data_IF_373008742965
#
_entry.id   IF_373008742965
#
_cell.length_a   1.000
_cell.length_b   1.000
_cell.length_c   1.000
_cell.angle_alpha   90.00
_cell.angle_beta   90.00
_cell.angle_gamma   90.00
#
_symmetry.space_group_name_H-M   'P 1'
#
loop_
_entity.id
_entity.type
_entity.pdbx_description
1 polymer ?
#
# COMPACT_ATOMS: atom_id res chain seq x y z
N UNK A 1 8.48 21.16 -9.04
CA UNK A 1 7.18 20.86 -8.89
C UNK A 1 6.95 21.99 -8.09
N UNK A 2 6.98 22.64 -7.08
CA UNK A 2 6.07 23.55 -6.64
C UNK A 2 6.91 24.92 -7.04
N UNK A 3 7.96 25.12 -7.70
CA UNK A 3 8.52 26.14 -8.65
C UNK A 3 8.06 26.47 -9.60
N UNK A 4 8.04 25.38 -10.65
CA UNK A 4 8.05 25.26 -11.97
C UNK A 4 6.17 25.34 -12.28
N UNK A 5 5.63 24.92 -11.03
CA UNK A 5 4.20 24.54 -11.43
C UNK A 5 4.16 23.12 -12.48
N UNK A 6 4.97 22.40 -12.67
CA UNK A 6 5.14 20.83 -13.48
C UNK A 6 4.73 20.01 -12.51
N UNK A 7 3.74 19.16 -12.55
CA UNK A 7 3.14 18.27 -11.42
C UNK A 7 3.21 16.82 -11.98
N UNK A 8 3.09 16.88 -13.25
CA UNK A 8 3.12 15.61 -13.81
C UNK A 8 4.70 15.24 -14.30
N UNK A 9 5.69 16.21 -14.25
CA UNK A 9 6.86 15.23 -14.51
C UNK A 9 7.90 16.16 -13.64
N UNK A 10 8.80 15.48 -12.30
CA UNK A 10 9.52 15.87 -11.68
C UNK A 10 10.73 16.43 -12.49
N UNK A 11 11.49 17.66 -12.25
CA UNK A 11 12.57 18.00 -12.41
C UNK A 11 13.28 18.00 -11.30
N UNK A 12 15.12 17.55 -11.65
CA UNK A 12 15.94 17.87 -10.43
C UNK A 12 17.13 18.46 -11.62
N UNK A 13 17.82 19.63 -11.01
CA UNK A 13 18.48 20.64 -11.19
C UNK A 13 18.24 20.83 -13.00
N UNK A 14 17.25 20.91 -13.09
CA UNK A 14 16.69 21.52 -14.87
C UNK A 14 16.42 20.24 -15.86
N UNK A 15 17.24 18.88 -14.79
CA UNK A 15 17.04 17.75 -16.27
C UNK A 15 15.47 16.80 -15.46
N UNK A 16 14.83 16.43 -16.93
CA UNK A 16 13.72 15.44 -16.27
C UNK A 16 14.10 13.86 -15.31
N UNK A 17 13.19 13.63 -14.14
CA UNK A 17 13.90 12.49 -13.47
C UNK A 17 12.75 11.75 -13.55
N UNK A 18 12.59 11.10 -14.18
CA UNK A 18 11.49 9.90 -14.86
C UNK A 18 11.76 8.61 -14.03
N UNK A 19 12.79 8.58 -13.31
CA UNK A 19 13.65 7.71 -12.73
C UNK A 19 12.52 6.56 -11.39
N UNK A 20 11.43 7.38 -11.09
CA UNK A 20 10.77 6.50 -9.93
C UNK A 20 9.33 7.62 -10.32
N UNK A 21 8.18 7.06 -9.72
CA UNK A 21 6.62 7.38 -9.90
C UNK A 21 6.46 8.52 -9.00
N UNK A 22 5.30 9.31 -9.37
CA UNK A 22 5.61 10.78 -8.96
C UNK A 22 4.24 10.88 -7.38
N UNK A 23 3.97 9.65 -6.94
CA UNK A 23 3.06 10.04 -5.99
C UNK A 23 3.94 10.05 -4.46
N UNK A 24 5.05 9.89 -3.84
CA UNK A 24 6.03 10.14 -2.75
C UNK A 24 6.68 11.99 -2.87
N UNK A 25 6.94 12.19 -4.39
CA UNK A 25 6.75 13.57 -4.85
C UNK A 25 5.77 14.33 -4.62
N UNK A 26 4.41 14.21 -4.76
CA UNK A 26 3.51 14.82 -4.63
C UNK A 26 3.32 15.03 -2.95
N UNK A 27 2.96 14.31 -2.40
CA UNK A 27 3.24 14.18 -1.16
C UNK A 27 4.14 15.31 -0.48
N UNK A 28 5.99 15.39 -0.84
CA UNK A 28 6.94 15.93 -0.43
C UNK A 28 6.23 17.44 -1.15
N UNK A 29 5.81 17.20 -2.30
CA UNK A 29 5.36 18.89 -2.83
C UNK A 29 4.16 19.58 -2.12
N UNK A 30 3.40 19.07 -1.54
CA UNK A 30 2.13 19.21 -1.03
C UNK A 30 2.85 20.09 0.44
N UNK A 31 3.45 18.90 1.47
CA UNK A 31 4.16 19.39 2.36
C UNK A 31 5.00 20.72 1.97
N UNK A 32 5.59 20.77 1.32
CA UNK A 32 6.33 21.97 0.82
C UNK A 32 5.51 23.41 0.85
N UNK A 33 4.38 23.16 0.00
CA UNK A 33 3.13 23.84 -0.32
C UNK A 33 2.68 24.68 1.25
N UNK A 34 2.71 23.41 2.44
CA UNK A 34 1.80 23.98 3.49
C UNK A 34 2.77 24.54 4.20
N UNK A 35 4.09 24.36 4.13
CA UNK A 35 5.34 25.06 5.09
C UNK A 35 6.63 24.62 4.67
N UNK A 36 7.09 25.58 4.23
CA UNK A 36 8.85 25.28 3.27
C UNK A 36 9.59 25.32 4.21
N UNK A 37 10.64 24.63 3.43
CA UNK A 37 11.71 23.32 4.43
C UNK A 37 11.45 22.71 5.58
N UNK A 38 10.23 22.30 5.84
CA UNK A 38 9.29 21.76 7.15
C UNK A 38 10.05 20.47 7.21
N UNK A 39 11.09 19.96 7.50
CA UNK A 39 11.86 18.32 7.45
C UNK A 39 10.92 17.69 7.93
N UNK A 40 10.57 17.92 9.72
CA UNK A 40 9.88 17.41 10.43
C UNK A 40 8.27 17.04 9.69
N UNK A 41 7.46 17.52 9.08
CA UNK A 41 6.05 17.69 8.54
C UNK A 41 6.61 16.47 7.18
N UNK A 42 7.76 16.75 6.35
CA UNK A 42 7.76 15.71 5.64
C UNK A 42 8.12 13.98 6.26
N UNK A 43 8.81 14.04 7.09
CA UNK A 43 8.51 13.06 7.77
C UNK A 43 7.62 12.55 8.87
N UNK A 44 7.11 13.38 9.48
CA UNK A 44 5.42 13.02 9.95
C UNK A 44 4.42 12.12 8.57
N UNK A 45 4.32 12.41 7.39
CA UNK A 45 3.73 12.06 6.40
C UNK A 45 4.50 10.83 6.42
N UNK A 46 5.42 10.05 6.08
CA UNK A 46 5.85 8.73 6.17
C UNK A 46 5.59 8.02 7.31
N UNK A 47 5.51 8.98 8.30
CA UNK A 47 5.01 8.09 10.26
C UNK A 47 3.74 7.77 9.74
N UNK A 48 2.98 8.64 8.88
CA UNK A 48 1.57 8.21 9.01
C UNK A 48 1.09 7.23 7.97
N UNK A 49 2.02 6.81 6.85
CA UNK A 49 2.60 6.52 6.35
C UNK A 49 2.37 4.44 6.98
N UNK A 50 3.47 4.80 7.77
CA UNK A 50 4.11 3.63 8.47
C UNK A 50 2.60 3.04 9.69
N UNK A 51 1.93 4.30 9.97
CA UNK A 51 0.61 3.90 10.97
C UNK A 51 -0.61 3.19 10.49
N UNK A 52 -0.79 3.54 8.99
CA UNK A 52 -1.70 2.76 7.77
C UNK A 52 -1.00 1.67 7.56
N UNK A 53 0.01 1.26 7.52
CA UNK A 53 1.02 -0.08 7.17
C UNK A 53 0.27 -0.86 8.60
N UNK A 54 0.19 -0.57 9.24
CA UNK A 54 0.28 -1.14 10.64
C UNK A 54 -1.28 -1.54 11.00
N UNK A 55 -2.04 -0.76 10.87
CA UNK A 55 -3.65 -0.71 10.82
C UNK A 55 -4.04 -1.46 9.96
N UNK A 56 -3.65 -1.53 8.93
CA UNK A 56 -4.16 -2.39 7.59
C UNK A 56 -3.47 -4.03 8.09
N UNK A 57 -2.36 -3.52 8.38
CA UNK A 57 -1.90 -5.57 8.66
C UNK A 57 -2.42 -5.80 9.86
N UNK A 58 -3.00 -5.04 11.10
CA UNK A 58 -3.56 -5.57 12.16
C UNK A 58 -5.23 -5.88 11.72
N UNK A 59 -6.03 -5.22 10.95
CA UNK A 59 -7.29 -5.35 10.77
C UNK A 59 -7.17 -6.69 9.49
N UNK A 60 -6.68 -6.96 8.54
CA UNK A 60 -6.00 -8.49 7.73
C UNK A 60 -5.85 -9.39 8.80
N UNK A 61 -4.72 -9.13 10.04
CA UNK A 61 -4.33 -10.52 10.64
C UNK A 61 -5.34 -10.65 11.62
N UNK A 62 -6.34 -9.76 12.04
CA UNK A 62 -7.76 -10.03 12.78
C UNK A 62 -8.91 -10.82 11.98
N UNK A 63 -8.60 -10.35 10.70
CA UNK A 63 -9.76 -11.42 9.43
C UNK A 63 -9.25 -12.41 9.14
N UNK A 64 -8.12 -12.52 9.12
CA UNK A 64 -7.42 -13.95 9.18
C UNK A 64 -7.60 -15.14 9.91
N UNK A 65 -7.24 -14.63 11.35
CA UNK A 65 -7.39 -15.34 12.12
C UNK A 65 -8.35 -15.55 13.13
N UNK A 66 -9.40 -14.64 12.98
CA UNK A 66 -10.34 -14.69 14.35
C UNK A 66 -10.06 -14.41 15.37
N UNK A 67 -8.48 -13.98 16.20
CA UNK A 67 -8.19 -13.90 17.37
C UNK A 67 -7.41 -12.10 17.26
N UNK A 68 -8.11 -10.85 18.19
CA UNK A 68 -7.46 -10.15 18.27
C UNK A 68 -6.38 -9.94 18.95
N UNK A 69 -6.04 -10.97 19.67
CA UNK A 69 -5.03 -10.83 20.66
C UNK A 69 -3.80 -11.10 19.87
N UNK A 70 -3.72 -12.12 18.72
CA UNK A 70 -2.37 -12.27 18.35
C UNK A 70 -2.68 -11.43 16.92
N UNK A 71 -3.42 -10.88 16.40
CA UNK A 71 -3.19 -9.81 15.15
C UNK A 71 -2.85 -8.29 16.03
N UNK A 72 -3.00 -8.29 17.57
CA UNK A 72 -2.24 -6.94 17.99
C UNK A 72 -0.80 -7.12 18.73
N UNK A 73 -0.65 -8.68 19.14
CA UNK A 73 0.89 -9.31 19.23
C UNK A 73 1.71 -8.98 17.92
N UNK A 74 1.29 -9.70 16.61
CA UNK A 74 1.73 -9.40 15.19
C UNK A 74 1.87 -7.90 14.69
N UNK A 75 1.12 -6.90 15.02
CA UNK A 75 1.20 -5.93 14.77
C UNK A 75 1.98 -5.33 15.40
N UNK A 76 2.27 -5.23 16.93
CA UNK A 76 3.52 -4.71 17.28
C UNK A 76 4.42 -5.30 17.08
N UNK A 77 4.80 -6.50 16.78
CA UNK A 77 6.29 -7.07 16.28
C UNK A 77 6.43 -6.18 15.19
N UNK A 78 5.46 -6.38 14.21
CA UNK A 78 5.80 -5.56 12.71
C UNK A 78 6.26 -3.66 13.36
N UNK A 79 5.15 -3.19 14.16
CA UNK A 79 5.28 -1.72 14.16
C UNK A 79 6.79 -1.68 15.08
N UNK A 80 8.06 -2.60 15.60
CA UNK A 80 8.68 -2.58 16.25
C UNK A 80 10.32 -2.98 15.22
N UNK A 81 9.76 -3.52 14.36
CA UNK A 81 10.79 -3.77 13.51
C UNK A 81 11.64 -3.21 12.70
N UNK A 82 12.72 -3.08 12.82
CA UNK A 82 13.93 -2.09 12.18
C UNK A 82 13.33 -1.20 10.66
N UNK A 83 13.55 -2.25 9.99
CA UNK A 83 12.51 -1.58 8.61
C UNK A 83 11.86 -0.57 8.60
N UNK A 84 10.53 -0.75 9.15
CA UNK A 84 9.39 -0.07 9.25
C UNK A 84 9.76 1.16 10.36
N UNK A 85 10.91 1.35 11.33
CA UNK A 85 10.62 2.07 11.89
C UNK A 85 11.85 2.84 10.78
N UNK A 86 12.92 2.59 10.41
CA UNK A 86 13.77 3.14 9.68
C UNK A 86 12.72 3.41 8.21
N UNK A 87 12.29 3.38 7.53
CA UNK A 87 11.11 3.79 6.18
C UNK A 87 10.49 4.91 6.96
N UNK A 88 9.42 4.73 8.34
CA UNK A 88 8.87 5.90 8.56
C UNK A 88 9.76 7.07 8.71
N UNK A 89 10.87 6.88 9.20
CA UNK A 89 11.50 8.03 10.10
C UNK A 89 12.45 8.68 8.85
N UNK A 90 12.81 8.30 7.70
CA UNK A 90 13.75 8.56 6.51
C UNK A 90 12.96 9.02 5.41
N UNK A 91 11.83 8.90 5.21
CA UNK A 91 10.34 9.03 4.66
C UNK A 91 11.05 8.47 2.95
N UNK A 92 11.45 7.68 3.20
CA UNK A 92 11.64 6.56 1.78
C UNK A 92 10.36 6.41 1.10
N UNK A 93 10.45 6.43 -0.31
CA UNK A 93 9.71 5.52 -1.09
C UNK A 93 8.80 4.23 -0.76
N UNK A 94 9.33 3.56 -0.20
CA UNK A 94 8.76 2.16 0.19
C UNK A 94 7.88 2.16 1.24
N UNK A 95 8.12 3.04 2.37
CA UNK A 95 7.03 2.82 2.91
C UNK A 95 5.58 3.26 2.59
N UNK A 96 5.43 4.26 1.79
CA UNK A 96 4.15 4.27 1.22
C UNK A 96 3.56 3.62 0.29
N UNK A 97 4.66 2.87 -0.82
CA UNK A 97 4.41 1.52 -1.74
C UNK A 97 3.84 0.17 -0.43
N UNK A 98 4.70 -0.17 0.87
CA UNK A 98 3.93 -1.01 1.70
C UNK A 98 2.67 -0.91 2.12
N UNK A 99 2.58 0.53 2.51
CA UNK A 99 1.30 0.86 2.84
C UNK A 99 0.01 0.60 2.42
N UNK A 100 0.07 0.85 1.10
CA UNK A 100 -0.96 1.16 0.23
C UNK A 100 -1.06 -0.43 -0.18
N UNK A 101 -0.11 -1.20 -0.86
CA UNK A 101 0.02 -2.28 -1.00
C UNK A 101 -0.96 -3.15 0.35
N UNK A 102 -0.54 -2.58 1.52
CA UNK A 102 -1.24 -3.78 2.42
C UNK A 102 -2.57 -3.37 2.87
N UNK A 103 -2.89 -2.18 2.57
CA UNK A 103 -4.32 -1.86 2.20
C UNK A 103 -5.03 -2.45 1.26
N UNK A 104 -4.36 -2.81 0.12
CA UNK A 104 -4.72 -3.39 -1.33
C UNK A 104 -4.92 -4.89 -0.35
N UNK A 105 -3.91 -5.61 -0.21
CA UNK A 105 -4.30 -7.36 0.16
C UNK A 105 -5.11 -7.40 1.11
N UNK A 106 -5.69 -6.17 2.45
CA UNK A 106 -6.58 -5.97 3.37
C UNK A 106 -7.90 -6.54 2.43
N UNK A 107 -8.12 -5.85 1.46
CA UNK A 107 -9.79 -5.47 0.85
C UNK A 107 -9.53 -6.64 -0.42
N UNK A 108 -8.85 -6.74 -1.03
CA UNK A 108 -8.72 -7.81 -1.63
C UNK A 108 -9.07 -9.23 -1.25
N UNK A 109 -8.61 -9.38 0.55
CA UNK A 109 -8.92 -10.26 1.33
C UNK A 109 -10.26 -10.67 1.58
N UNK A 110 -11.08 -9.23 2.04
CA UNK A 110 -12.17 -9.15 1.87
C UNK A 110 -13.09 -9.65 0.38
N UNK A 111 -13.15 -9.20 -0.43
CA UNK A 111 -13.27 -9.43 -1.84
C UNK A 111 -13.44 -10.98 -1.77
N UNK A 112 -12.23 -11.77 -1.75
CA UNK A 112 -12.28 -13.05 -1.98
C UNK A 112 -13.39 -13.82 -1.06
N UNK A 113 -13.09 -13.59 0.32
CA UNK A 113 -14.01 -13.94 1.10
C UNK A 113 -15.58 -13.82 1.73
N UNK A 114 -15.59 -12.95 1.30
CA UNK A 114 -17.11 -12.60 1.54
C UNK A 114 -18.04 -13.34 -0.11
N UNK A 115 -19.26 -13.66 0.52
CA UNK A 115 -20.60 -14.16 -0.22
C UNK A 115 -21.58 -13.76 0.17
N UNK A 116 -22.88 -12.92 -0.48
CA UNK A 116 -22.32 -12.56 -2.16
C UNK A 116 -21.00 -11.43 -1.96
N UNK A 117 -20.35 -11.73 -3.09
CA UNK A 117 -19.02 -10.50 -3.50
C UNK A 117 -19.51 -9.57 -3.93
N UNK A 118 -18.91 -8.20 -2.96
CA UNK A 118 -19.41 -7.17 -3.15
C UNK A 118 -18.04 -6.72 -3.89
N UNK A 119 -18.66 -5.99 -5.32
CA UNK A 119 -17.67 -5.18 -5.73
C UNK A 119 -16.87 -3.90 -5.44
N UNK A 120 -17.75 -3.69 -4.16
CA UNK A 120 -17.23 -2.39 -3.48
C UNK A 120 -15.30 -2.51 -3.14
N UNK A 121 -14.92 -4.38 -2.59
CA UNK A 121 -14.15 -4.14 -2.10
C UNK A 121 -12.65 -4.06 -3.06
N UNK A 122 -12.99 -5.08 -4.11
CA UNK A 122 -12.17 -5.08 -5.46
C UNK A 122 -11.93 -3.69 -5.68
N UNK A 123 -12.96 -2.99 -5.92
CA UNK A 123 -12.63 -1.36 -6.47
C UNK A 123 -11.96 -0.60 -5.56
N UNK A 124 -11.96 -1.07 -4.21
CA UNK A 124 -11.00 -0.06 -2.95
C UNK A 124 -9.31 -1.00 -3.20
N UNK A 125 -9.78 -2.32 -3.57
CA UNK A 125 -8.09 -3.31 -3.70
C UNK A 125 -7.33 -2.43 -4.90
N UNK A 126 -8.34 -2.27 -6.17
CA UNK A 126 -7.68 -1.89 -7.20
C UNK A 126 -7.26 -0.17 -6.66
N UNK A 127 -8.02 0.63 -6.41
CA UNK A 127 -7.45 2.21 -5.58
C UNK A 127 -6.15 1.70 -5.06
N UNK A 128 -5.96 0.97 -3.86
CA UNK A 128 -4.68 1.33 -3.37
C UNK A 128 -3.91 0.06 -4.03
N UNK A 129 -4.12 -0.51 -4.89
CA UNK A 129 -2.82 -1.03 -6.03
C UNK A 129 -2.69 0.20 -6.92
N UNK A 130 -3.29 0.59 -7.19
CA UNK A 130 -2.40 1.64 -8.11
C UNK A 130 -2.03 2.84 -7.79
N UNK A 131 -2.26 3.28 -6.21
CA UNK A 131 -1.93 3.96 -5.32
C UNK A 131 -0.56 3.69 -5.09
N UNK A 132 0.15 2.30 -4.63
CA UNK A 132 1.13 1.32 -4.45
C UNK A 132 2.12 1.22 -5.94
N UNK A 133 1.68 1.33 -6.95
CA UNK A 133 2.05 1.56 -8.30
C UNK A 133 2.59 2.75 -8.51
N UNK A 134 1.81 3.88 -8.07
CA UNK A 134 2.22 5.46 -8.23
C UNK A 134 3.49 5.48 -7.39
N UNK A 135 3.49 4.73 -6.05
CA UNK A 135 4.34 5.00 -5.38
C UNK A 135 5.89 4.35 -5.41
N UNK A 136 6.13 3.18 -5.67
CA UNK A 136 7.46 2.42 -6.27
C UNK A 136 7.87 1.71 -7.79
N UNK A 137 6.56 1.68 -8.49
CA UNK A 137 6.31 1.19 -9.44
C UNK A 137 5.57 -0.62 -9.08
N UNK A 138 6.30 -1.75 -10.10
CA UNK A 138 5.59 -2.81 -9.57
C UNK A 138 6.59 -3.72 -8.61
N UNK A 139 7.40 -3.25 -7.78
CA UNK A 139 7.99 -4.06 -6.99
C UNK A 139 7.17 -4.67 -5.59
N UNK A 140 6.51 -3.79 -5.31
CA UNK A 140 5.61 -4.32 -4.38
C UNK A 140 4.48 -5.28 -4.98
N UNK A 141 4.17 -5.67 -6.07
CA UNK A 141 3.48 -6.75 -6.71
C UNK A 141 3.97 -8.11 -6.57
N UNK A 142 5.00 -7.75 -6.57
CA UNK A 142 6.68 -9.31 -6.84
C UNK A 142 6.49 -9.64 -5.55
N UNK A 143 6.57 -8.24 -4.38
CA UNK A 143 7.29 -8.79 -3.38
C UNK A 143 6.10 -9.32 -2.12
N UNK A 144 4.95 -8.58 -2.22
CA UNK A 144 3.83 -8.76 -1.28
C UNK A 144 2.52 -9.53 -1.76
N UNK A 145 2.20 -8.58 -2.96
CA UNK A 145 0.71 -9.31 -3.87
C UNK A 145 0.86 -10.53 -3.97
N UNK A 146 2.23 -11.00 -4.84
CA UNK A 146 2.09 -12.29 -5.77
C UNK A 146 2.06 -13.27 -4.62
N UNK A 147 3.27 -13.39 -3.27
CA UNK A 147 3.23 -14.33 -2.75
C UNK A 147 1.41 -14.27 -1.89
N UNK A 148 1.10 -13.54 -1.52
CA UNK A 148 -0.27 -13.56 -0.86
C UNK A 148 -1.55 -13.82 -1.76
N UNK A 149 -1.17 -13.66 -2.79
CA UNK A 149 -2.22 -14.40 -3.87
C UNK A 149 -1.86 -16.28 -4.00
N UNK A 150 -0.74 -16.12 -4.23
CA UNK A 150 -0.15 -17.88 -3.90
C UNK A 150 -1.06 -18.64 -3.16
N UNK A 151 -0.52 -17.97 -2.06
CA UNK A 151 -0.81 -18.35 -0.77
C UNK A 151 -2.38 -18.81 0.05
N UNK A 152 -2.94 -17.64 -0.84
CA UNK A 152 -4.10 -17.96 -0.52
C UNK A 152 -5.31 -18.81 -1.33
N UNK A 153 -4.79 -19.03 -3.08
CA UNK A 153 -5.10 -20.02 -3.85
C UNK A 153 -4.68 -21.35 -3.72
N UNK A 154 -3.35 -21.66 -2.95
CA UNK A 154 -3.22 -23.27 -2.14
C UNK A 154 -3.83 -23.26 -0.89
N UNK A 155 -4.05 -22.16 0.19
CA UNK A 155 -4.81 -22.79 1.14
C UNK A 155 -5.90 -23.01 1.28
N UNK A 156 -6.69 -22.16 0.23
CA UNK A 156 -8.21 -21.72 0.21
C UNK A 156 -8.93 -22.72 -1.51
N UNK A 157 -7.76 -23.47 -2.05
CA UNK A 157 -8.04 -24.00 -3.31
C UNK A 157 -9.46 -24.93 -3.36
N UNK A 158 -9.63 -25.91 -1.83
CA UNK A 158 -11.20 -26.66 -1.99
C UNK A 158 -12.39 -25.88 -1.75
N UNK A 159 -12.13 -24.45 -0.53
CA UNK A 159 -13.36 -23.88 -0.03
C UNK A 159 -13.72 -22.89 -1.50
N UNK A 160 -12.92 -22.74 -2.29
CA UNK A 160 -13.99 -21.58 -3.14
C UNK A 160 -14.14 -21.62 -4.64
N UNK A 161 -15.23 -21.33 -4.61
CA UNK A 161 -16.17 -21.13 -6.01
C UNK A 161 -15.55 -20.02 -6.31
N UNK A 162 -14.35 -19.99 -6.91
CA UNK A 162 -13.73 -19.15 -7.54
C UNK A 162 -13.74 -18.73 -9.04
N UNK A 163 -15.47 -19.45 -9.73
CA UNK A 163 -15.34 -19.40 -11.34
C UNK A 163 -15.76 -17.59 -11.54
N UNK A 164 -16.81 -17.01 -10.43
CA UNK A 164 -16.93 -15.71 -11.05
C UNK A 164 -15.66 -14.64 -10.14
N UNK A 165 -15.05 -15.19 -9.53
CA UNK A 165 -13.90 -14.21 -9.12
C UNK A 165 -12.43 -13.69 -9.50
N UNK A 166 -12.66 -14.56 -10.48
CA UNK A 166 -11.35 -14.80 -11.06
C UNK A 166 -11.28 -13.52 -12.16
N UNK A 167 -12.98 -13.71 -12.63
CA UNK A 167 -12.44 -12.08 -13.83
C UNK A 167 -13.19 -10.57 -13.01
N UNK A 168 -13.40 -10.79 -11.25
CA UNK A 168 -13.21 -9.57 -10.77
C UNK A 168 -11.82 -9.51 -10.73
N UNK A 169 -11.36 -10.70 -10.50
CA UNK A 169 -9.47 -10.29 -10.27
C UNK A 169 -8.88 -10.06 -11.74
N UNK A 170 -8.93 -10.41 -12.70
CA UNK A 170 -8.18 -10.10 -14.26
C UNK A 170 -8.97 -8.45 -14.07
N UNK A 171 -10.07 -7.79 -13.92
CA UNK A 171 -10.43 -6.81 -14.51
C UNK A 171 -10.05 -5.97 -13.33
N UNK A 172 -9.78 -5.98 -11.91
CA UNK A 172 -8.65 -5.43 -11.26
C UNK A 172 -7.30 -5.32 -11.71
N UNK A 173 -6.41 -5.63 -11.84
CA UNK A 173 -5.04 -6.26 -12.68
C UNK A 173 -5.06 -5.10 -13.95
N UNK A 174 -6.04 -5.13 -14.43
CA UNK A 174 -5.72 -4.21 -16.33
C UNK A 174 -6.30 -2.76 -15.71
#
# INVERSE_FOLDING_TARGET
MVYDHNWLVPTMNGELRLEKPPLPTWIAAITEMISPDNLPLQRAMAGFAAVMLVLFFYKFATKLTDNRTYALVSSLVLCTSYNIILMGRTATWDIYCHAFMMGAIYYLYLALRQNPCKWTYFIGAGIFMGLSFLGKGPVSFYALLLPFVCAYILYYRKETQMKGKWIALAVMIL
#
